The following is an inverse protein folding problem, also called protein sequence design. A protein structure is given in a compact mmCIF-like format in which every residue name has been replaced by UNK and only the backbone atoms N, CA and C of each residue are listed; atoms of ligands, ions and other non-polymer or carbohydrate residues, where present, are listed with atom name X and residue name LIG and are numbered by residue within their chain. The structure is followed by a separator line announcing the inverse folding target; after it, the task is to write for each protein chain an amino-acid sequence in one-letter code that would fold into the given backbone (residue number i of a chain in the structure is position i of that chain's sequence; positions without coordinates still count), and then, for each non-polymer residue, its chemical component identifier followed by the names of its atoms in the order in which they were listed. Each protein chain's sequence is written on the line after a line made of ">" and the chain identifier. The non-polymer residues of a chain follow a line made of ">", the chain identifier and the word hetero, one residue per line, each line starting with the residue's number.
data_IF_426693902053
#
_entry.id   IF_426693902053
#
_cell.length_a   1.000
_cell.length_b   1.000
_cell.length_c   1.000
_cell.angle_alpha   90.00
_cell.angle_beta   90.00
_cell.angle_gamma   90.00
#
_symmetry.space_group_name_H-M   'P 1'
#
loop_
_entity.id
_entity.type
_entity.pdbx_description
1 polymer ?
#
# COMPACT_ATOMS: atom_id res chain seq x y z
N UNK A 1 -15.85 27.95 -35.58
CA UNK A 1 -15.08 27.60 -37.10
C UNK A 1 -14.99 26.14 -36.30
N UNK A 2 -15.50 25.54 -36.37
CA UNK A 2 -15.57 24.06 -36.42
C UNK A 2 -13.99 23.50 -36.70
N UNK A 3 -13.19 22.94 -35.99
CA UNK A 3 -12.05 22.40 -36.56
C UNK A 3 -11.98 21.04 -37.06
N UNK A 4 -12.54 20.30 -37.66
CA UNK A 4 -12.70 19.00 -37.68
C UNK A 4 -11.75 18.22 -37.96
N UNK A 5 -10.77 17.57 -36.93
CA UNK A 5 -10.26 16.94 -37.10
C UNK A 5 -9.56 15.60 -37.90
N UNK A 6 -8.79 16.44 -39.02
CA UNK A 6 -8.85 14.91 -40.17
C UNK A 6 -8.02 13.92 -39.42
N UNK A 7 -8.87 12.90 -38.79
CA UNK A 7 -8.40 11.27 -38.48
C UNK A 7 -7.64 10.61 -39.75
N UNK A 8 -6.19 11.27 -39.59
CA UNK A 8 -5.29 10.44 -40.91
C UNK A 8 -4.17 9.27 -40.05
N UNK A 9 -5.40 8.44 -39.35
CA UNK A 9 -4.56 7.13 -38.98
C UNK A 9 -5.34 5.83 -39.58
N UNK A 10 -4.62 5.04 -39.33
CA UNK A 10 -4.52 3.56 -39.88
C UNK A 10 -5.95 3.09 -39.09
N UNK A 11 -7.10 3.03 -40.22
CA UNK A 11 -8.03 2.45 -39.52
C UNK A 11 -8.22 1.29 -38.94
N UNK A 12 -7.03 0.01 -39.00
CA UNK A 12 -7.40 -1.11 -38.13
C UNK A 12 -6.33 -0.82 -36.96
N UNK A 13 -5.60 0.48 -37.04
CA UNK A 13 -5.20 0.60 -35.28
C UNK A 13 -6.40 1.43 -34.13
N UNK A 14 -6.90 2.00 -35.40
CA UNK A 14 -8.24 2.65 -34.56
C UNK A 14 -8.99 1.84 -34.07
N UNK A 15 -9.54 0.65 -34.53
CA UNK A 15 -9.94 -0.29 -34.24
C UNK A 15 -9.87 -1.14 -33.05
N UNK A 16 -8.20 -1.17 -33.32
CA UNK A 16 -7.82 -2.64 -32.23
C UNK A 16 -7.37 -1.48 -30.70
N UNK A 17 -7.38 0.02 -31.20
CA UNK A 17 -7.05 0.37 -29.72
C UNK A 17 -8.79 1.62 -28.94
N UNK A 18 -9.88 1.12 -30.27
CA UNK A 18 -11.00 1.37 -29.47
C UNK A 18 -11.42 0.29 -28.61
N UNK A 19 -11.16 -1.16 -29.47
CA UNK A 19 -11.52 -2.28 -28.63
C UNK A 19 -10.37 -2.70 -26.97
N UNK A 20 -9.12 -1.77 -27.15
CA UNK A 20 -8.31 -2.03 -26.08
C UNK A 20 -8.91 -0.96 -24.97
N UNK A 21 -9.79 0.67 -25.60
CA UNK A 21 -10.84 1.07 -24.37
C UNK A 21 -11.99 0.75 -23.81
N UNK A 22 -12.63 -0.28 -24.76
CA UNK A 22 -13.53 -1.40 -24.38
C UNK A 22 -13.01 -2.03 -23.05
N UNK A 23 -12.02 -2.80 -23.18
CA UNK A 23 -11.54 -3.59 -22.06
C UNK A 23 -11.42 -2.86 -21.06
N UNK A 24 -10.61 -1.56 -20.92
CA UNK A 24 -10.19 -0.71 -20.13
C UNK A 24 -11.32 -0.15 -18.96
N UNK A 25 -12.33 -0.13 -19.91
CA UNK A 25 -13.60 0.24 -19.29
C UNK A 25 -14.29 -0.96 -18.18
N UNK A 26 -13.84 -1.61 -19.05
CA UNK A 26 -14.71 -3.29 -18.49
C UNK A 26 -13.98 -3.54 -17.23
N UNK A 27 -12.54 -3.53 -17.36
CA UNK A 27 -11.53 -4.03 -16.16
C UNK A 27 -11.74 -3.10 -15.14
N UNK A 28 -11.84 -1.64 -14.76
CA UNK A 28 -12.01 -0.67 -14.21
C UNK A 28 -13.61 -0.96 -13.40
N UNK A 29 -14.39 -1.44 -13.93
CA UNK A 29 -15.51 -1.70 -13.88
C UNK A 29 -15.91 -2.55 -13.02
N UNK A 30 -15.18 -4.27 -13.27
CA UNK A 30 -14.50 -5.32 -12.59
C UNK A 30 -14.43 -5.47 -11.75
N UNK A 31 -13.18 -4.16 -10.92
CA UNK A 31 -12.52 -3.88 -10.32
C UNK A 31 -13.43 -2.89 -8.95
N UNK A 32 -14.10 -2.44 -9.14
CA UNK A 32 -15.19 -1.85 -8.21
C UNK A 32 -15.73 -3.13 -7.58
N UNK A 33 -16.39 -4.05 -8.65
CA UNK A 33 -17.46 -5.69 -8.45
C UNK A 33 -16.29 -5.90 -7.15
N UNK A 34 -14.96 -6.36 -7.76
CA UNK A 34 -14.13 -7.17 -6.69
C UNK A 34 -14.12 -6.35 -4.98
N UNK A 35 -13.66 -4.94 -5.51
CA UNK A 35 -13.97 -4.02 -4.26
C UNK A 35 -14.65 -4.32 -3.60
N UNK A 36 -16.24 -4.60 -4.08
CA UNK A 36 -17.60 -4.68 -3.14
C UNK A 36 -17.36 -6.12 -2.54
N UNK A 37 -17.20 -7.22 -3.60
CA UNK A 37 -17.11 -7.93 -2.90
C UNK A 37 -16.01 -8.87 -1.91
N UNK A 38 -14.72 -7.97 -1.99
CA UNK A 38 -13.82 -7.97 -0.67
C UNK A 38 -14.46 -7.17 0.21
N UNK A 39 -15.06 -5.84 0.29
CA UNK A 39 -15.62 -5.08 1.70
C UNK A 39 -16.54 -5.99 2.02
N UNK A 40 -17.54 -6.69 1.53
CA UNK A 40 -19.01 -7.71 1.97
C UNK A 40 -18.37 -8.90 2.20
N UNK A 41 -17.36 -9.39 1.95
CA UNK A 41 -16.90 -11.18 2.25
C UNK A 41 -17.53 -11.65 1.49
N UNK A 42 -18.10 -11.37 0.57
CA UNK A 42 -18.72 -12.05 -0.73
C UNK A 42 -17.90 -13.47 -1.28
N UNK A 43 -16.51 -12.99 -1.22
CA UNK A 43 -15.42 -13.78 -1.41
C UNK A 43 -14.91 -15.22 -0.92
N UNK A 44 -15.16 -14.45 0.14
CA UNK A 44 -14.90 -15.68 1.67
C UNK A 44 -15.49 -16.18 2.02
N UNK A 45 -17.18 -15.83 1.84
CA UNK A 45 -18.49 -16.98 1.64
C UNK A 45 -18.75 -17.83 0.53
N UNK A 46 -18.30 -17.43 -0.13
CA UNK A 46 -18.54 -18.02 -1.67
C UNK A 46 -17.21 -19.58 -2.10
N UNK A 47 -16.22 -19.05 -1.22
CA UNK A 47 -14.72 -19.82 -1.17
C UNK A 47 -15.05 -21.28 -0.37
N UNK A 48 -16.18 -21.08 1.03
CA UNK A 48 -16.56 -22.00 1.91
C UNK A 48 -17.90 -22.39 1.76
N UNK A 49 -18.67 -22.39 0.60
CA UNK A 49 -20.11 -22.89 0.17
C UNK A 49 -19.65 -23.95 -1.07
N UNK A 50 -20.64 -24.83 -0.99
CA UNK A 50 -20.69 -25.75 -2.48
C UNK A 50 -20.89 -24.56 -3.73
N UNK A 51 -21.51 -25.21 -5.15
CA UNK A 51 -22.51 -24.51 -5.96
C UNK A 51 -23.58 -24.15 -5.09
N UNK A 52 -23.69 -22.67 -5.42
CA UNK A 52 -24.73 -22.46 -4.76
C UNK A 52 -25.52 -20.81 -5.25
N UNK A 53 -27.06 -21.01 -5.33
CA UNK A 53 -27.89 -20.27 -5.68
C UNK A 53 -27.72 -19.01 -4.67
N UNK A 54 -28.33 -17.64 -6.11
CA UNK A 54 -27.85 -16.14 -5.05
C UNK A 54 -28.13 -16.10 -3.93
N UNK A 55 -29.65 -17.19 -3.32
CA UNK A 55 -30.33 -17.03 -2.21
C UNK A 55 -29.41 -17.61 -1.07
N UNK A 56 -28.75 -18.60 -1.55
CA UNK A 56 -27.96 -19.06 -0.25
C UNK A 56 -26.91 -18.29 -0.36
N UNK A 57 -26.41 -18.06 -1.01
CA UNK A 57 -25.14 -17.34 -0.84
C UNK A 57 -25.55 -15.53 -0.34
N UNK A 58 -26.48 -14.95 -0.69
CA UNK A 58 -27.29 -13.84 0.19
C UNK A 58 -26.84 -13.72 2.09
N UNK A 59 -27.79 -15.29 1.95
CA UNK A 59 -28.46 -15.65 3.77
C UNK A 59 -26.73 -15.93 4.00
N UNK A 60 -26.12 -16.80 3.73
CA UNK A 60 -25.04 -17.12 4.38
C UNK A 60 -24.30 -15.87 4.55
N UNK A 61 -23.96 -14.90 3.34
CA UNK A 61 -23.14 -13.64 4.18
C UNK A 61 -24.03 -12.70 4.81
N UNK A 62 -25.64 -13.20 5.48
CA UNK A 62 -26.27 -11.85 6.14
C UNK A 62 -26.45 -10.62 4.71
N UNK A 63 -26.38 -11.08 3.59
CA UNK A 63 -26.49 -9.35 2.93
C UNK A 63 -27.89 -9.74 2.12
N UNK A 64 -28.82 -8.87 1.15
CA UNK A 64 -29.46 -8.58 0.36
C UNK A 64 -29.37 -9.25 -0.68
N UNK A 65 -30.20 -10.18 -1.13
CA UNK A 65 -30.29 -10.80 -2.06
C UNK A 65 -30.19 -10.45 -3.64
N UNK A 66 -31.00 -9.17 -3.56
CA UNK A 66 -30.98 -8.49 -4.93
C UNK A 66 -29.88 -8.07 -5.50
N UNK A 67 -28.90 -7.33 -4.39
CA UNK A 67 -27.81 -6.80 -4.79
C UNK A 67 -26.66 -8.07 -5.13
N UNK A 68 -26.69 -9.16 -4.12
CA UNK A 68 -25.92 -10.15 -4.21
C UNK A 68 -26.18 -10.80 -5.65
N UNK A 69 -27.13 -11.00 -6.02
CA UNK A 69 -27.31 -11.46 -7.73
C UNK A 69 -26.97 -10.69 -8.71
N UNK A 70 -27.04 -9.37 -8.67
CA UNK A 70 -26.74 -8.51 -9.90
C UNK A 70 -24.73 -8.23 -9.21
N UNK A 71 -24.51 -8.39 -8.03
CA UNK A 71 -23.14 -8.43 -8.55
C UNK A 71 -22.31 -9.54 -8.81
N UNK A 72 -23.14 -10.82 -8.50
CA UNK A 72 -22.82 -12.03 -9.13
C UNK A 72 -23.13 -12.27 -10.27
N UNK A 73 -23.71 -11.47 -11.57
CA UNK A 73 -24.04 -11.36 -12.45
C UNK A 73 -22.78 -10.65 -13.05
N UNK A 74 -22.17 -9.53 -12.43
CA UNK A 74 -21.59 -8.85 -13.23
C UNK A 74 -19.67 -9.35 -12.87
N UNK A 75 -19.80 -9.82 -12.21
CA UNK A 75 -18.32 -11.19 -11.60
C UNK A 75 -18.23 -12.27 -12.52
N UNK A 76 -19.68 -12.93 -13.25
CA UNK A 76 -19.48 -14.05 -13.60
C UNK A 76 -19.48 -13.65 -15.30
N UNK A 77 -20.02 -12.79 -15.81
CA UNK A 77 -19.69 -12.10 -16.60
C UNK A 77 -18.48 -11.41 -17.46
N UNK A 78 -17.60 -10.86 -15.98
CA UNK A 78 -15.97 -10.84 -15.99
C UNK A 78 -15.35 -11.89 -15.68
N UNK A 79 -15.87 -12.92 -15.75
CA UNK A 79 -15.12 -14.59 -15.25
C UNK A 79 -14.47 -15.22 -13.78
N UNK A 80 -14.76 -14.32 -12.87
CA UNK A 80 -14.36 -14.48 -11.91
C UNK A 80 -14.71 -15.58 -10.98
N UNK A 81 -16.44 -15.72 -11.51
CA UNK A 81 -17.19 -16.76 -10.85
C UNK A 81 -17.64 -17.41 -11.83
N UNK A 82 -18.28 -19.09 -11.42
CA UNK A 82 -18.53 -19.70 -12.76
C UNK A 82 -19.57 -19.80 -12.15
N UNK A 83 -20.92 -19.50 -13.36
CA UNK A 83 -22.12 -19.91 -12.92
C UNK A 83 -22.97 -21.15 -14.08
N UNK A 84 -23.62 -22.27 -13.17
CA UNK A 84 -24.24 -23.41 -13.88
C UNK A 84 -25.77 -23.37 -14.07
N UNK A 85 -25.75 -23.07 -15.76
CA UNK A 85 -27.20 -22.89 -15.41
C UNK A 85 -28.42 -23.85 -15.45
N UNK A 86 -28.13 -25.23 -15.47
CA UNK A 86 -28.77 -26.49 -15.07
C UNK A 86 -29.38 -26.09 -13.98
N UNK A 87 -28.53 -25.43 -13.03
CA UNK A 87 -29.05 -26.04 -11.47
C UNK A 87 -29.07 -24.14 -10.98
N UNK A 88 -28.80 -23.32 -11.31
CA UNK A 88 -28.61 -21.91 -11.38
C UNK A 88 -27.85 -21.08 -10.25
N UNK A 89 -26.46 -22.26 -10.14
CA UNK A 89 -25.80 -21.99 -8.92
C UNK A 89 -24.53 -21.25 -9.59
N UNK A 90 -23.61 -20.63 -8.42
CA UNK A 90 -22.79 -20.05 -8.35
C UNK A 90 -21.24 -20.66 -7.43
N UNK A 91 -20.68 -20.37 -8.07
CA UNK A 91 -19.26 -20.93 -7.87
C UNK A 91 -17.76 -20.15 -7.61
N UNK A 92 -16.92 -19.79 -7.07
CA UNK A 92 -15.51 -19.03 -6.82
C UNK A 92 -14.75 -20.34 -6.89
N UNK A 93 -13.79 -20.49 -8.35
CA UNK A 93 -12.62 -21.53 -8.46
C UNK A 93 -11.87 -21.10 -7.38
N UNK A 94 -11.42 -22.18 -6.48
CA UNK A 94 -10.19 -21.96 -5.85
C UNK A 94 -9.02 -21.57 -6.37
N UNK A 95 -8.70 -21.75 -7.21
CA UNK A 95 -7.90 -20.70 -8.16
C UNK A 95 -8.22 -19.20 -8.06
N UNK A 96 -9.18 -18.88 -8.17
CA UNK A 96 -9.52 -17.47 -7.59
C UNK A 96 -9.90 -17.31 -6.57
N UNK A 97 -10.09 -17.33 -5.84
CA UNK A 97 -9.94 -17.66 -4.43
C UNK A 97 -8.92 -17.21 -3.59
N UNK A 98 -7.78 -17.82 -4.55
CA UNK A 98 -6.33 -17.66 -3.75
C UNK A 98 -5.68 -16.10 -4.33
N UNK A 99 -6.31 -15.68 -4.81
CA UNK A 99 -6.14 -14.36 -5.12
C UNK A 99 -7.32 -13.29 -4.47
N UNK A 100 -8.17 -13.46 -4.62
CA UNK A 100 -9.44 -12.83 -3.77
C UNK A 100 -9.96 -12.66 -2.26
N UNK A 101 -9.63 -14.12 -1.58
CA UNK A 101 -10.22 -14.10 -0.58
C UNK A 101 -8.87 -13.43 0.73
N UNK A 102 -9.62 -13.23 2.25
CA UNK A 102 -8.12 -12.77 3.08
C UNK A 102 -7.59 -14.18 3.58
N UNK A 103 -7.93 -15.28 3.36
CA UNK A 103 -6.82 -16.17 3.52
C UNK A 103 -5.70 -16.11 2.90
N UNK A 104 -6.04 -15.52 1.39
CA UNK A 104 -4.44 -16.13 0.60
C UNK A 104 -3.68 -14.82 1.06
N UNK A 105 -3.80 -13.84 1.97
CA UNK A 105 -2.73 -13.00 2.50
C UNK A 105 -2.09 -12.66 1.57
N UNK A 106 -0.33 -12.66 1.43
CA UNK A 106 0.14 -11.66 0.31
C UNK A 106 -0.63 -11.29 -0.88
N UNK A 107 -1.24 -12.66 -1.32
CA UNK A 107 -1.95 -13.12 -3.09
C UNK A 107 -2.92 -12.07 -2.60
N UNK A 108 -3.76 -11.41 -1.86
CA UNK A 108 -5.26 -10.90 -2.20
C UNK A 108 -4.97 -9.96 -2.74
N UNK A 109 -5.29 -10.11 -4.22
CA UNK A 109 -5.21 -8.68 -5.29
C UNK A 109 -6.31 -7.67 -4.79
N UNK A 110 -7.40 -8.31 -4.32
CA UNK A 110 -9.07 -7.64 -4.07
C UNK A 110 -8.62 -6.53 -2.83
N UNK A 111 -7.81 -7.01 -1.97
CA UNK A 111 -7.50 -5.46 -0.86
C UNK A 111 -7.29 -3.89 -1.94
N UNK A 112 -6.03 -4.67 -2.86
CA UNK A 112 -5.85 -3.11 -3.33
C UNK A 112 -6.92 -2.36 -4.31
N UNK A 113 -7.82 -3.02 -4.56
CA UNK A 113 -9.30 -2.91 -5.63
C UNK A 113 -10.32 -1.83 -5.00
N UNK A 114 -9.71 -2.19 -3.13
CA UNK A 114 -10.95 -0.72 -2.40
C UNK A 114 -10.04 0.81 -2.74
N UNK A 115 -9.04 0.67 -3.08
CA UNK A 115 -8.24 1.74 -3.18
C UNK A 115 -8.80 2.48 -4.41
N UNK A 116 -9.47 2.21 -5.50
CA UNK A 116 -10.26 2.78 -6.60
C UNK A 116 -11.58 3.55 -6.40
N UNK A 117 -11.92 2.99 -5.16
CA UNK A 117 -13.44 3.59 -4.35
C UNK A 117 -12.41 4.52 -3.76
N UNK A 118 -11.78 4.91 -3.21
CA UNK A 118 -11.13 5.82 -2.21
C UNK A 118 -10.62 7.12 -3.82
N UNK A 119 -10.07 6.35 -3.97
CA UNK A 119 -9.26 7.63 -5.28
C UNK A 119 -10.27 8.23 -5.88
N UNK A 120 -11.36 7.75 -6.62
CA UNK A 120 -12.32 7.94 -7.24
C UNK A 120 -13.30 8.93 -6.43
N UNK A 121 -13.30 9.36 -5.22
CA UNK A 121 -13.84 10.05 -4.43
C UNK A 121 -13.07 11.82 -4.71
N UNK A 122 -11.83 11.98 -4.68
CA UNK A 122 -11.42 13.32 -4.62
C UNK A 122 -10.84 13.65 -6.61
N UNK A 123 -11.46 12.97 -7.34
CA UNK A 123 -11.39 13.12 -8.80
C UNK A 123 -11.66 14.63 -9.49
N UNK A 124 -12.20 15.40 -8.74
CA UNK A 124 -13.16 16.82 -9.04
C UNK A 124 -11.29 18.12 -8.14
N UNK A 125 -10.68 17.54 -7.34
CA UNK A 125 -10.05 18.02 -6.74
C UNK A 125 -8.73 18.11 -7.14
N UNK A 126 -8.67 16.56 -7.64
CA UNK A 126 -7.19 16.45 -8.73
C UNK A 126 -7.07 17.42 -9.96
N UNK A 127 -8.66 17.10 -10.63
CA UNK A 127 -9.00 17.92 -11.82
C UNK A 127 -8.33 19.26 -11.54
N UNK A 128 -8.87 19.98 -10.30
CA UNK A 128 -8.72 21.61 -10.08
C UNK A 128 -7.04 21.53 -9.64
N UNK A 129 -6.43 20.53 -9.40
CA UNK A 129 -4.76 20.74 -9.28
C UNK A 129 -3.99 20.28 -10.64
N UNK A 130 -4.90 19.82 -11.77
CA UNK A 130 -4.33 19.97 -12.51
C UNK A 130 -4.56 21.85 -13.06
N UNK A 131 -5.20 22.61 -12.99
CA UNK A 131 -5.66 23.51 -13.52
C UNK A 131 -4.84 24.73 -12.84
N UNK A 132 -4.60 24.43 -11.88
CA UNK A 132 -4.43 25.87 -10.59
C UNK A 132 -3.40 25.47 -9.73
N UNK A 133 -2.47 24.19 -10.11
CA UNK A 133 -1.73 23.58 -8.82
C UNK A 133 -1.80 22.96 -7.84
N UNK A 134 -0.97 22.96 -6.65
CA UNK A 134 -1.33 22.75 -5.65
C UNK A 134 -1.45 21.39 -5.25
N UNK A 135 -2.33 20.47 -4.77
CA UNK A 135 -2.79 19.20 -4.30
C UNK A 135 -4.06 19.20 -3.27
N UNK A 136 -4.24 17.56 -3.12
CA UNK A 136 -5.31 17.35 -2.39
C UNK A 136 -4.90 16.93 -1.29
N UNK A 137 -5.67 17.41 0.10
CA UNK A 137 -5.63 17.57 1.63
C UNK A 137 -5.68 15.78 1.91
N UNK A 138 -4.83 15.75 2.81
CA UNK A 138 -5.41 14.28 3.28
C UNK A 138 -6.29 13.72 4.04
N UNK A 139 -7.35 14.89 4.25
CA UNK A 139 -8.31 15.13 5.02
C UNK A 139 -9.65 15.00 4.14
N UNK A 140 -8.84 14.53 2.19
CA UNK A 140 -10.03 14.46 1.50
C UNK A 140 -10.48 12.55 1.64
N UNK A 141 -9.37 12.01 2.29
CA UNK A 141 -9.51 10.62 1.88
C UNK A 141 -9.99 9.85 3.52
N UNK A 142 -11.07 9.61 3.11
CA UNK A 142 -12.16 8.87 4.25
C UNK A 142 -11.72 7.84 4.37
N UNK A 143 -11.46 7.06 5.39
CA UNK A 143 -10.79 5.08 5.28
C UNK A 143 -9.41 5.36 4.65
N UNK A 144 -8.77 5.84 4.60
CA UNK A 144 -7.15 5.85 4.20
C UNK A 144 -7.22 4.82 5.17
N UNK A 145 -6.43 5.60 6.18
CA UNK A 145 -5.96 4.63 7.50
C UNK A 145 -6.56 2.78 7.55
N UNK A 146 -7.74 3.24 7.51
CA UNK A 146 -8.25 1.68 7.63
C UNK A 146 -7.55 0.79 6.29
N UNK A 147 -7.84 1.15 4.75
CA UNK A 147 -7.30 0.87 4.09
C UNK A 147 -5.71 0.20 3.94
N UNK A 148 -4.68 1.10 4.40
CA UNK A 148 -3.34 0.79 4.87
C UNK A 148 -2.89 0.33 5.84
N UNK A 149 -4.03 0.18 6.51
CA UNK A 149 -3.28 -1.19 7.81
C UNK A 149 -3.67 -2.26 7.21
N UNK A 150 -4.84 -2.97 6.30
CA UNK A 150 -5.51 -3.77 5.83
C UNK A 150 -4.20 -4.40 4.87
N UNK A 151 -3.58 -3.52 4.21
CA UNK A 151 -2.50 -3.78 3.17
C UNK A 151 -0.94 -3.58 3.96
N UNK A 152 -1.12 -3.06 5.06
CA UNK A 152 0.11 -3.03 5.51
C UNK A 152 0.33 -4.89 6.34
N UNK A 153 -1.17 -5.01 6.90
CA UNK A 153 -1.04 -6.49 7.30
C UNK A 153 -0.84 -7.66 6.60
N UNK A 154 -1.21 -7.26 5.58
CA UNK A 154 -1.46 -8.01 4.43
C UNK A 154 0.18 -8.39 3.93
N UNK A 155 0.87 -7.86 4.26
CA UNK A 155 2.46 -7.74 3.93
C UNK A 155 3.32 -8.07 4.87
N UNK A 156 3.34 -7.92 6.38
CA UNK A 156 3.64 -7.26 7.22
C UNK A 156 4.06 -8.94 8.28
N UNK A 157 2.34 -9.31 8.35
CA UNK A 157 2.18 -10.66 8.67
C UNK A 157 3.16 -11.39 8.59
N UNK A 158 3.04 -11.57 7.09
CA UNK A 158 4.01 -12.79 6.35
C UNK A 158 5.76 -12.40 6.32
N UNK A 159 6.11 -11.19 6.09
CA UNK A 159 7.15 -11.28 5.60
C UNK A 159 8.38 -10.19 6.58
N UNK A 160 7.56 -9.15 7.83
CA UNK A 160 7.98 -8.47 8.01
C UNK A 160 9.54 -9.17 9.22
N UNK A 161 9.12 -10.03 10.45
CA UNK A 161 9.86 -10.75 10.94
C UNK A 161 10.84 -11.64 10.41
N UNK A 162 10.36 -12.17 9.67
CA UNK A 162 11.25 -13.96 8.52
C UNK A 162 12.33 -13.38 7.54
N UNK A 163 11.71 -12.08 6.83
CA UNK A 163 12.19 -11.75 5.93
C UNK A 163 12.57 -10.40 5.47
N UNK A 164 11.80 -9.51 5.89
CA UNK A 164 12.16 -8.09 5.84
C UNK A 164 13.05 -7.62 7.06
N UNK A 165 13.28 -8.08 8.22
CA UNK A 165 14.35 -7.91 9.72
C UNK A 165 15.72 -8.42 9.09
N UNK A 166 15.83 -9.79 8.14
CA UNK A 166 16.89 -10.25 8.29
C UNK A 166 17.72 -9.71 7.00
N UNK A 167 17.08 -8.59 6.06
CA UNK A 167 17.87 -8.02 5.06
C UNK A 167 19.20 -7.32 5.68
N UNK A 168 19.13 -6.84 7.03
CA UNK A 168 20.07 -6.35 7.84
C UNK A 168 20.79 -7.29 8.76
N UNK A 169 22.19 -7.59 8.66
CA UNK A 169 23.08 -8.86 8.44
C UNK A 169 22.81 -8.35 10.34
N UNK A 170 22.41 -9.34 10.89
CA UNK A 170 22.92 -9.71 12.37
C UNK A 170 21.91 -9.26 13.39
N UNK A 171 20.93 -8.15 12.60
CA UNK A 171 19.90 -7.82 13.10
C UNK A 171 18.85 -8.28 13.97
N UNK A 172 18.35 -9.49 13.43
CA UNK A 172 17.47 -10.57 14.22
C UNK A 172 18.16 -11.12 15.73
N UNK A 173 19.50 -11.09 15.40
CA UNK A 173 20.42 -11.73 16.55
C UNK A 173 20.21 -10.38 17.75
N UNK A 174 20.84 -8.96 17.54
CA UNK A 174 21.12 -8.56 18.15
C UNK A 174 18.94 -7.92 18.84
N UNK A 175 18.10 -7.90 17.86
CA UNK A 175 16.52 -7.55 18.48
C UNK A 175 16.21 -8.64 19.37
N UNK A 176 16.71 -10.21 19.62
CA UNK A 176 16.72 -10.94 20.27
C UNK A 176 17.39 -11.19 21.68
N UNK A 177 18.50 -10.69 21.47
CA UNK A 177 19.30 -10.27 22.84
C UNK A 177 18.55 -9.63 24.11
N UNK A 178 19.12 -10.03 25.04
CA UNK A 178 18.29 -9.72 26.16
C UNK A 178 18.21 -7.87 26.23
N UNK A 179 19.51 -7.65 25.95
CA UNK A 179 19.88 -6.14 25.58
C UNK A 179 18.59 -5.18 25.28
N UNK A 180 17.83 -5.98 24.16
CA UNK A 180 16.92 -4.99 23.53
C UNK A 180 17.88 -4.18 22.50
N UNK A 181 16.76 -3.41 22.06
CA UNK A 181 17.28 -2.24 20.64
C UNK A 181 16.39 -1.47 20.86
N UNK A 182 16.71 -0.23 21.13
CA UNK A 182 15.75 1.44 20.67
C UNK A 182 15.69 1.48 18.87
N UNK A 183 14.36 1.48 18.83
CA UNK A 183 13.43 1.20 17.76
C UNK A 183 12.77 2.25 17.16
N UNK A 184 12.91 2.96 16.32
CA UNK A 184 11.75 4.24 15.67
C UNK A 184 11.11 3.47 14.61
N UNK A 185 10.07 3.84 14.40
CA UNK A 185 8.89 3.48 13.08
C UNK A 185 8.44 4.91 12.35
N UNK A 186 8.78 5.23 11.62
CA UNK A 186 8.88 6.92 10.93
C UNK A 186 7.82 6.45 10.15
N UNK A 187 6.22 7.32 10.08
CA UNK A 187 5.30 7.05 9.41
C UNK A 187 4.09 6.02 9.57
N UNK A 188 4.18 5.34 11.33
CA UNK A 188 3.40 4.49 11.51
C UNK A 188 2.30 3.70 11.25
N UNK A 189 1.54 4.86 11.02
CA UNK A 189 0.01 4.99 10.63
C UNK A 189 -0.57 4.15 11.75
N UNK A 190 -0.86 2.88 11.76
CA UNK A 190 -2.01 2.30 12.59
C UNK A 190 -0.96 1.30 13.81
N UNK A 191 0.32 1.34 13.57
CA UNK A 191 0.97 0.96 14.56
C UNK A 191 1.60 -0.33 14.09
N UNK A 192 1.18 -1.35 12.76
CA UNK A 192 1.02 -2.58 12.57
C UNK A 192 2.30 -3.00 12.73
N UNK A 193 3.51 -2.37 11.90
CA UNK A 193 4.70 -2.85 12.32
C UNK A 193 5.38 -2.87 13.31
N UNK A 194 5.08 -1.92 14.09
CA UNK A 194 5.87 -1.72 15.26
C UNK A 194 5.32 -3.11 16.47
N UNK A 195 3.72 -3.24 16.39
CA UNK A 195 3.41 -3.66 17.24
C UNK A 195 3.66 -5.52 16.84
N UNK A 196 4.24 -5.99 15.57
CA UNK A 196 4.33 -7.06 15.49
C UNK A 196 6.12 -6.92 16.03
N UNK A 197 6.72 -6.42 15.57
CA UNK A 197 8.13 -6.12 16.47
C UNK A 197 8.00 -6.27 17.78
N UNK A 198 7.19 -5.57 18.70
CA UNK A 198 6.79 -5.29 19.91
C UNK A 198 6.85 -6.97 20.82
N UNK A 199 5.86 -7.61 19.97
CA UNK A 199 5.22 -9.13 20.39
C UNK A 199 6.69 -10.03 19.89
N UNK A 200 7.62 -9.66 18.95
CA UNK A 200 8.25 -10.67 18.46
C UNK A 200 9.51 -10.57 19.18
N UNK A 201 9.93 -9.34 19.79
CA UNK A 201 11.42 -8.78 20.65
C UNK A 201 10.73 -7.74 21.76
N UNK A 202 10.30 -9.31 22.95
CA UNK A 202 10.05 -8.30 24.33
C UNK A 202 10.95 -7.46 25.02
N UNK A 203 12.18 -7.48 24.89
CA UNK A 203 13.33 -7.07 25.36
C UNK A 203 13.78 -5.21 24.60
N UNK A 204 13.01 -5.43 23.47
CA UNK A 204 13.20 -4.50 22.47
C UNK A 204 12.21 -3.30 22.81
N UNK A 205 12.47 -1.69 22.70
CA UNK A 205 12.01 -0.91 22.93
C UNK A 205 11.15 -0.46 21.57
N UNK A 206 9.85 -0.30 21.37
CA UNK A 206 9.55 0.38 19.81
C UNK A 206 8.39 1.64 19.89
N UNK A 207 8.92 2.43 19.06
CA UNK A 207 8.04 4.00 19.31
C UNK A 207 8.03 3.97 18.18
N UNK A 208 6.76 4.32 17.55
CA UNK A 208 6.09 4.88 16.83
C UNK A 208 5.50 5.71 16.48
N UNK A 209 5.82 6.91 15.09
CA UNK A 209 5.39 8.59 14.62
C UNK A 209 4.73 8.52 13.70
N UNK A 210 3.98 9.70 13.73
CA UNK A 210 2.92 9.46 12.75
C UNK A 210 2.01 10.69 12.82
N UNK A 211 1.53 11.40 11.76
CA UNK A 211 0.95 12.70 12.19
C UNK A 211 -0.69 12.32 12.47
N UNK A 212 -0.71 11.40 11.92
CA UNK A 212 -2.10 11.03 12.00
C UNK A 212 -2.43 10.42 13.21
N UNK A 213 -3.65 11.29 13.88
CA UNK A 213 -4.15 11.63 15.25
C UNK A 213 -5.08 10.01 15.58
N UNK A 214 -5.30 9.87 14.56
CA UNK A 214 -6.58 8.55 14.38
C UNK A 214 -5.49 7.48 14.22
N UNK A 215 -4.93 7.44 13.48
CA UNK A 215 -4.06 6.17 13.46
C UNK A 215 -3.15 6.04 14.68
N UNK A 216 -2.21 6.89 15.03
CA UNK A 216 -2.07 6.81 16.31
C UNK A 216 -2.65 6.39 17.41
N UNK A 217 -3.86 6.60 17.74
CA UNK A 217 -5.22 6.55 18.55
C UNK A 217 -5.36 4.67 18.56
N UNK A 218 -5.51 4.44 17.10
CA UNK A 218 -5.95 2.54 16.53
C UNK A 218 -4.71 1.98 17.11
N UNK A 219 -3.35 2.53 16.75
CA UNK A 219 -1.86 1.96 17.32
C UNK A 219 -2.01 1.41 18.62
N UNK A 220 -2.44 2.84 19.51
CA UNK A 220 -2.64 2.50 21.16
C UNK A 220 -2.99 1.34 21.39
N UNK A 221 -4.54 1.37 20.78
CA UNK A 221 -5.80 0.59 21.34
C UNK A 221 -5.20 -0.96 20.85
N UNK A 222 -4.53 -0.78 19.68
CA UNK A 222 -3.91 -2.48 19.60
C UNK A 222 -2.84 -2.46 20.38
N UNK A 223 -2.37 -1.89 20.44
CA UNK A 223 -0.61 -2.64 21.24
C UNK A 223 -1.56 -3.00 22.62
N UNK A 224 -2.66 -2.18 23.23
CA UNK A 224 -2.83 -2.01 24.82
C UNK A 224 -3.97 -3.88 24.53
N UNK A 225 -4.71 -3.88 23.60
CA UNK A 225 -5.41 -5.00 23.26
C UNK A 225 -4.37 -6.52 23.24
N UNK A 226 -2.75 -6.33 23.01
CA UNK A 226 -2.51 -7.02 22.51
C UNK A 226 -1.39 -6.86 23.71
N UNK A 227 -0.90 -6.25 24.83
CA UNK A 227 -0.52 -6.67 26.23
C UNK A 227 0.61 -6.02 25.84
N UNK A 228 1.14 -5.20 25.09
CA UNK A 228 2.63 -4.79 24.50
C UNK A 228 3.11 -3.60 25.19
N UNK A 229 3.90 -3.58 26.33
CA UNK A 229 4.27 -3.03 27.23
C UNK A 229 5.41 -2.11 26.55
N UNK A 230 6.05 -2.69 25.81
CA UNK A 230 7.42 -1.94 25.29
C UNK A 230 7.40 -1.63 23.71
N UNK A 231 5.37 -1.40 22.89
CA UNK A 231 5.15 -0.74 22.57
C UNK A 231 4.70 1.02 22.48
N UNK A 232 5.23 2.10 22.34
CA UNK A 232 4.92 3.47 22.25
C UNK A 232 4.30 4.02 20.88
N UNK A 233 3.63 4.55 21.00
CA UNK A 233 2.99 5.53 19.71
C UNK A 233 3.00 7.30 20.30
N UNK A 234 3.36 8.34 19.34
CA UNK A 234 3.51 9.45 19.02
C UNK A 234 2.98 10.53 17.84
N UNK A 235 1.90 11.45 18.05
CA UNK A 235 1.80 12.23 17.33
C UNK A 235 2.88 13.16 16.83
N UNK A 236 3.44 12.83 15.97
CA UNK A 236 4.77 13.91 15.62
C UNK A 236 5.22 14.00 14.19
N UNK A 237 5.73 15.28 13.73
CA UNK A 237 6.18 15.15 12.34
C UNK A 237 7.52 14.22 11.96
N UNK A 238 7.64 13.41 11.89
CA UNK A 238 8.70 12.82 11.58
C UNK A 238 10.15 13.57 10.89
N UNK A 239 10.01 15.03 9.96
CA UNK A 239 10.95 15.82 10.05
C UNK A 239 11.43 16.19 11.11
N UNK A 240 10.83 16.27 12.64
CA UNK A 240 11.30 16.76 13.87
C UNK A 240 11.92 15.49 15.00
N UNK A 241 12.23 14.33 14.63
CA UNK A 241 12.29 13.34 15.22
C UNK A 241 13.55 13.52 15.43
N UNK A 242 13.84 13.23 17.00
CA UNK A 242 14.96 13.47 17.60
C UNK A 242 15.48 12.11 18.62
N UNK A 243 16.71 12.16 18.88
CA UNK A 243 16.98 10.71 20.27
C UNK A 243 17.63 9.86 19.66
N UNK A 244 18.28 8.56 20.06
CA UNK A 244 19.12 7.37 20.06
C UNK A 244 18.33 6.18 19.66
N UNK A 245 18.15 5.69 18.39
CA UNK A 245 18.00 4.48 18.24
C UNK A 245 18.95 3.81 17.03
N UNK A 246 19.11 2.41 17.47
CA UNK A 246 19.68 1.12 17.29
C UNK A 246 19.22 1.01 15.63
N UNK A 247 17.81 1.09 15.61
CA UNK A 247 17.06 0.76 14.40
C UNK A 247 16.38 1.97 13.99
N UNK A 248 16.23 2.52 12.82
CA UNK A 248 14.77 3.35 12.21
C UNK A 248 14.65 2.65 11.14
N UNK A 249 13.12 2.47 11.15
CA UNK A 249 12.12 2.51 9.80
C UNK A 249 11.70 3.09 9.26
N UNK A 250 10.89 3.26 7.86
CA UNK A 250 10.04 3.68 7.03
C UNK A 250 9.76 3.01 6.08
N UNK A 251 8.54 2.53 6.37
CA UNK A 251 7.73 1.84 4.67
C UNK A 251 6.97 2.36 4.37
N UNK A 252 6.36 2.31 2.84
CA UNK A 252 5.97 3.29 2.09
C UNK A 252 5.68 4.43 2.61
N UNK A 253 6.74 5.53 2.86
CA UNK A 253 6.47 6.71 3.47
C UNK A 253 6.88 7.91 3.05
N UNK A 254 8.34 7.54 2.75
CA UNK A 254 9.68 8.76 2.32
C UNK A 254 8.81 9.45 1.07
N UNK A 255 8.38 8.60 0.43
CA UNK A 255 7.56 9.15 -1.13
C UNK A 255 6.54 10.12 -1.08
N UNK A 256 5.92 10.22 -0.05
CA UNK A 256 4.58 11.27 0.09
C UNK A 256 4.28 11.92 1.38
N UNK A 257 5.58 12.11 1.49
CA UNK A 257 5.98 13.44 2.88
C UNK A 257 6.37 14.71 2.25
N UNK A 258 5.94 15.75 3.36
CA UNK A 258 6.11 16.72 2.34
C UNK A 258 7.15 17.47 2.53
N UNK A 259 8.18 16.80 3.34
CA UNK A 259 9.58 17.14 3.32
C UNK A 259 10.73 16.35 3.73
N UNK A 260 10.44 14.98 2.79
CA UNK A 260 11.32 14.15 2.84
C UNK A 260 12.76 14.19 3.01
N UNK A 261 13.31 15.25 2.61
CA UNK A 261 15.14 15.65 2.50
C UNK A 261 14.86 15.81 4.09
N UNK A 262 14.39 16.73 4.92
CA UNK A 262 14.28 16.59 6.27
C UNK A 262 14.18 15.50 7.06
N UNK A 263 12.92 14.97 6.82
CA UNK A 263 12.88 13.51 7.37
C UNK A 263 14.15 12.77 7.61
N UNK A 264 14.62 12.49 6.19
CA UNK A 264 15.51 11.56 6.04
C UNK A 264 17.22 12.21 7.11
N UNK A 265 17.24 13.71 7.08
CA UNK A 265 18.00 14.10 7.29
C UNK A 265 18.10 13.99 9.11
N UNK A 266 16.48 14.13 9.77
CA UNK A 266 16.95 13.37 11.04
C UNK A 266 16.71 12.47 11.41
N UNK A 267 15.93 11.56 10.60
CA UNK A 267 16.40 9.92 10.76
C UNK A 267 18.16 9.59 10.37
N UNK A 268 18.96 10.39 9.97
CA UNK A 268 20.01 10.05 10.08
C UNK A 268 21.06 11.00 11.13
N UNK A 269 20.19 12.01 11.97
CA UNK A 269 20.84 12.28 13.43
C UNK A 269 20.39 11.57 14.29
N UNK A 270 18.75 10.93 13.98
CA UNK A 270 18.59 9.90 15.16
C UNK A 270 19.36 8.99 15.39
N UNK A 271 19.88 8.54 14.86
CA UNK A 271 20.55 6.97 14.57
C UNK A 271 21.73 7.21 15.35
N UNK A 272 22.17 5.96 15.90
CA UNK A 272 23.03 5.74 16.74
C UNK A 272 24.40 5.52 15.54
N UNK A 273 25.60 5.79 16.07
CA UNK A 273 26.99 5.54 15.06
C UNK A 273 26.89 4.23 14.50
N UNK A 274 26.64 3.07 15.04
CA UNK A 274 26.34 1.53 14.34
C UNK A 274 24.55 1.52 14.32
N UNK A 275 23.84 2.25 14.17
CA UNK A 275 22.44 2.45 13.72
C UNK A 275 22.31 1.71 12.53
N UNK A 276 21.26 1.43 12.36
CA UNK A 276 20.53 0.80 10.41
C UNK A 276 19.12 1.86 10.49
N UNK A 277 19.59 2.13 9.51
CA UNK A 277 18.15 3.12 8.25
C UNK A 277 17.90 1.69 7.57
N UNK A 278 16.14 0.90 7.63
CA UNK A 278 15.50 0.25 6.76
C UNK A 278 14.40 0.52 6.59
N UNK A 279 14.60 1.18 5.32
CA UNK A 279 13.51 1.97 4.43
C UNK A 279 13.06 0.90 3.25
N UNK A 280 11.85 0.94 3.41
CA UNK A 280 11.01 -0.38 2.05
C UNK A 280 10.03 0.99 1.23
N UNK A 281 10.20 1.13 0.26
CA UNK A 281 9.59 1.69 -0.79
C UNK A 281 9.28 1.27 -2.09
N UNK A 282 8.24 1.80 -2.99
CA UNK A 282 7.78 1.34 -4.38
C UNK A 282 9.48 1.14 -5.51
N UNK A 283 9.29 0.01 -5.46
CA UNK A 283 10.33 -0.94 -6.26
C UNK A 283 10.37 -0.37 -8.21
N UNK A 284 10.35 0.69 -8.18
CA UNK A 284 10.38 1.81 -9.93
C UNK A 284 11.71 2.73 -9.73
N UNK A 285 11.93 2.87 -11.41
CA UNK A 285 12.96 3.66 -11.43
C UNK A 285 12.50 5.16 -11.66
N UNK A 286 13.30 5.99 -11.66
CA UNK A 286 13.44 7.26 -11.57
C UNK A 286 13.13 7.79 -12.84
N UNK A 287 13.19 7.01 -13.69
CA UNK A 287 13.05 7.15 -15.68
C UNK A 287 12.04 6.15 -16.21
N UNK A 288 11.22 6.85 -16.83
CA UNK A 288 9.85 6.55 -17.08
C UNK A 288 10.18 5.42 -18.40
N UNK A 289 11.12 5.65 -18.97
CA UNK A 289 11.84 4.68 -19.98
C UNK A 289 12.01 3.37 -19.12
N UNK A 290 12.51 3.26 -17.76
CA UNK A 290 12.89 2.32 -17.21
C UNK A 290 11.40 1.49 -16.74
N UNK A 291 10.39 2.23 -16.29
CA UNK A 291 9.09 1.43 -15.99
C UNK A 291 8.05 1.40 -17.10
N UNK A 292 8.44 1.48 -18.30
CA UNK A 292 7.72 1.16 -19.14
C UNK A 292 7.15 -0.67 -19.40
N UNK A 293 7.85 -1.38 -19.00
CA UNK A 293 7.91 -2.88 -18.45
C UNK A 293 7.23 -3.08 -17.27
N UNK A 294 6.78 -2.09 -15.98
CA UNK A 294 6.69 -2.10 -14.63
C UNK A 294 4.88 -3.35 -14.96
N UNK A 295 4.75 -4.25 -14.32
CA UNK A 295 3.49 -5.05 -14.60
C UNK A 295 2.12 -4.12 -13.94
N UNK A 296 2.95 -3.09 -12.71
CA UNK A 296 1.72 -2.56 -11.53
C UNK A 296 1.76 -0.76 -12.16
N UNK A 297 2.86 -0.64 -13.28
CA UNK A 297 3.23 0.86 -13.57
C UNK A 297 2.15 1.66 -13.62
N UNK A 298 0.99 1.28 -14.75
CA UNK A 298 -0.58 2.29 -14.27
C UNK A 298 -1.13 2.45 -13.07
N UNK A 299 -1.01 1.33 -12.15
CA UNK A 299 -1.85 1.46 -11.08
C UNK A 299 -1.03 2.49 -10.36
N UNK A 300 0.39 1.95 -10.06
CA UNK A 300 1.68 2.92 -9.38
C UNK A 300 1.66 4.67 -9.21
N UNK A 301 1.23 5.17 -11.22
CA UNK A 301 1.18 6.27 -11.76
C UNK A 301 -0.47 6.50 -10.82
N UNK A 302 -1.01 5.83 -11.27
CA UNK A 302 -2.63 6.17 -10.62
C UNK A 302 -2.49 6.73 -9.22
N UNK A 303 -2.30 5.72 -8.47
CA UNK A 303 -1.63 6.04 -6.69
C UNK A 303 -1.05 7.15 -6.86
N UNK A 304 0.39 7.56 -7.22
CA UNK A 304 0.85 8.63 -7.57
C UNK A 304 0.00 9.91 -7.61
N UNK A 305 -0.56 10.23 -8.47
CA UNK A 305 -1.58 11.37 -9.23
C UNK A 305 -2.53 11.34 -8.08
N UNK A 306 -3.06 10.56 -7.90
CA UNK A 306 -4.66 10.85 -6.97
C UNK A 306 -4.49 11.08 -5.40
N UNK A 307 -2.94 10.53 -5.01
CA UNK A 307 -2.55 10.28 -3.52
C UNK A 307 -1.23 10.87 -3.09
N UNK A 308 -0.22 10.02 -3.16
CA UNK A 308 0.94 10.39 -3.01
C UNK A 308 1.62 11.59 -3.27
N UNK A 309 1.69 12.00 -4.63
CA UNK A 309 2.10 13.17 -4.97
C UNK A 309 1.28 14.04 -4.75
N UNK A 310 0.29 14.09 -4.75
CA UNK A 310 -0.87 15.32 -4.53
C UNK A 310 -1.46 16.02 -3.45
N UNK A 311 -0.60 14.54 -2.34
CA UNK A 311 -0.97 15.02 -1.19
C UNK A 311 0.07 15.77 -0.43
N UNK A 312 1.42 15.56 -0.91
CA UNK A 312 2.01 15.90 -0.31
C UNK A 312 2.45 17.57 -0.85
N UNK A 313 2.03 17.76 -2.05
CA UNK A 313 1.99 19.24 -3.25
C UNK A 313 0.84 20.00 -2.47
N UNK A 314 -0.31 19.85 -1.44
CA UNK A 314 -1.32 19.81 -1.01
C UNK A 314 -0.84 20.57 0.39
N UNK A 315 -0.29 19.87 0.72
CA UNK A 315 0.83 20.55 2.10
C UNK A 315 2.37 21.27 1.98
N UNK A 316 2.12 21.64 0.44
CA UNK A 316 3.43 22.43 -0.06
C UNK A 316 4.59 22.29 -0.20
N UNK A 317 4.56 20.33 -0.25
CA UNK A 317 5.59 19.84 -0.41
C UNK A 317 6.50 19.29 -1.50
N UNK A 318 7.22 18.47 -1.68
CA UNK A 318 8.26 17.76 -2.48
C UNK A 318 7.50 17.06 -3.56
N UNK A 319 6.58 16.41 -3.44
CA UNK A 319 5.81 15.81 -4.17
C UNK A 319 6.23 14.69 -5.20
N UNK A 320 6.74 14.14 -4.31
CA UNK A 320 8.16 13.24 -4.63
C UNK A 320 7.08 12.05 -5.37
N UNK A 321 6.25 11.48 -5.22
CA UNK A 321 5.31 10.81 -5.71
C UNK A 321 5.19 9.25 -5.17
N UNK A 322 4.26 8.11 -5.64
CA UNK A 322 4.87 6.87 -5.52
C UNK A 322 5.79 6.47 -6.85
N UNK A 323 6.05 6.81 -7.80
CA UNK A 323 7.25 6.22 -8.99
C UNK A 323 8.51 7.20 -8.53
N UNK A 324 8.98 7.83 -7.37
CA UNK A 324 9.99 8.55 -7.42
C UNK A 324 11.35 7.86 -7.82
N UNK A 325 11.34 6.65 -7.27
CA UNK A 325 12.26 5.51 -7.77
C UNK A 325 13.81 5.41 -7.50
N UNK A 326 14.09 4.06 -7.56
CA UNK A 326 15.34 4.14 -6.94
C UNK A 326 16.79 5.16 -6.36
N UNK A 327 16.43 6.10 -8.39
CA UNK A 327 17.88 6.79 -8.29
C UNK A 327 17.83 7.81 -7.37
N UNK A 328 16.37 8.48 -7.38
CA UNK A 328 16.28 9.67 -6.32
C UNK A 328 16.04 9.32 -4.80
N UNK A 329 15.72 8.05 -4.61
CA UNK A 329 15.89 7.71 -3.31
C UNK A 329 17.61 7.37 -2.18
N UNK A 330 18.49 6.70 -3.31
CA UNK A 330 19.94 6.67 -3.32
C UNK A 330 20.08 7.96 -3.27
N UNK A 331 19.53 8.90 -3.94
CA UNK A 331 20.67 10.48 -3.76
C UNK A 331 20.32 11.11 -2.57
N UNK A 332 19.19 10.93 -2.48
CA UNK A 332 18.50 11.61 -1.22
C UNK A 332 19.18 10.96 0.41
N UNK A 333 19.00 9.77 -0.11
CA UNK A 333 19.41 8.98 1.16
C UNK A 333 21.56 9.65 1.85
N UNK A 334 22.41 9.38 -0.07
CA UNK A 334 23.82 9.97 0.18
C UNK A 334 23.76 11.78 1.07
N UNK A 335 22.63 12.52 0.41
CA UNK A 335 22.49 13.83 0.54
C UNK A 335 21.85 14.29 1.97
N UNK A 336 21.44 13.05 2.89
CA UNK A 336 21.19 13.39 4.10
C UNK A 336 21.81 12.67 4.97
N UNK A 337 23.26 12.21 4.34
CA UNK A 337 24.51 11.84 5.12
C UNK A 337 24.80 10.05 5.72
N UNK A 338 23.88 9.24 4.62
CA UNK A 338 24.11 7.51 4.56
C UNK A 338 24.97 7.60 3.93
N UNK A 339 26.19 7.08 4.21
CA UNK A 339 27.22 6.67 3.08
C UNK A 339 27.47 5.62 2.50
N UNK A 340 26.51 4.46 3.21
CA UNK A 340 26.43 3.32 2.75
C UNK A 340 25.13 3.40 2.81
N UNK A 341 24.74 2.37 0.95
CA UNK A 341 23.32 2.22 1.40
C UNK A 341 23.56 0.55 0.27
N UNK A 342 22.71 -0.21 1.08
CA UNK A 342 22.72 -1.95 0.10
C UNK A 342 21.22 -1.97 -0.29
N UNK A 343 21.06 -2.10 -1.26
CA UNK A 343 19.67 -2.26 -1.64
C UNK A 343 18.98 -3.49 -2.06
N UNK A 344 17.74 -4.34 -1.56
CA UNK A 344 17.59 -5.42 -1.49
C UNK A 344 16.31 -5.74 -1.61
N UNK A 345 15.82 -6.94 -2.08
CA UNK A 345 14.82 -7.67 -2.24
C UNK A 345 14.17 -8.41 -1.96
N UNK A 346 12.99 -8.77 -1.33
CA UNK A 346 12.52 -9.89 -0.51
C UNK A 346 11.73 -11.05 -1.89
N UNK A 347 11.42 -12.30 -1.83
CA UNK A 347 10.98 -12.92 -2.03
C UNK A 347 9.58 -12.92 -2.29
N UNK A 348 8.61 -12.83 -3.53
CA UNK A 348 7.57 -12.52 -3.33
C UNK A 348 6.82 -11.20 -3.32
N UNK A 349 7.65 -9.77 -2.90
CA UNK A 349 7.08 -8.85 -3.30
C UNK A 349 7.39 -8.29 -3.85
N UNK A 350 6.23 -7.99 -5.06
CA UNK A 350 6.12 -7.13 -6.32
C UNK A 350 6.37 -5.64 -6.43
N UNK A 351 6.16 -5.21 -4.91
CA UNK A 351 5.42 -3.82 -5.05
C UNK A 351 6.74 -3.08 -4.41
N UNK A 352 7.51 -3.85 -2.96
CA UNK A 352 8.39 -2.74 -2.49
C UNK A 352 10.20 -3.27 -2.70
N UNK A 353 10.93 -2.65 -2.92
CA UNK A 353 12.35 -2.45 -2.56
C UNK A 353 12.53 -2.19 -1.49
N UNK A 354 13.69 -2.38 -0.89
CA UNK A 354 14.29 -2.56 1.05
C UNK A 354 16.02 -1.62 0.80
N UNK A 355 15.92 -0.65 1.54
CA UNK A 355 16.96 0.29 1.45
C UNK A 355 17.36 0.24 2.98
N UNK A 356 18.94 -0.63 2.95
CA UNK A 356 19.39 -0.67 4.30
C UNK A 356 20.52 0.38 4.02
N UNK A 357 20.76 1.87 4.99
CA UNK A 357 21.14 2.18 4.76
C UNK A 357 22.21 2.16 6.51
N UNK A 358 23.18 2.95 6.16
CA UNK A 358 24.25 3.38 7.51
C UNK A 358 24.92 5.07 7.08
N UNK A 359 25.14 5.17 8.44
CA UNK A 359 26.03 6.39 8.47
C UNK A 359 27.12 6.71 7.80
N UNK A 360 27.33 7.52 7.11
CA UNK A 360 28.65 8.28 6.57
C UNK A 360 29.69 7.84 7.66
N UNK A 361 30.73 7.83 7.35
CA UNK A 361 32.08 7.86 8.60
C UNK A 361 32.60 9.29 8.26
#
# INVERSE_FOLDING_TARGET
>A
MSHTIRRTGDPARQEEFAGRMVRVLNDSCLGYLCSLGHRTRLFDVMARLPPSTSEEIAGAAGLHERYVREWLGGVTVGGIVVYDPADRTYRLPPEHAASLCRDAGPDNLASFLQDLALIGLVEDEVVTAFRDGGGVPYSSYPRFQELQAEETARVYDAALVDAIIPLVPGLPERLASDAGLDVLDVGTGQGHAVNLLARAFPAGRFTGVDMSRSGIAAARDEAERLGLPNARFEVADAAGVTGRYDLVTAFDVIHDLARPAETLAAVAGALRDDGVFLMGDIAASSRLEENLGLPLGPALYTFSVFYCMTVSLGEGGAGLGTVWGRQTALRMLAEAGFGEVAVREVEGDILNVYYVARKGS
#
